data_IF_656906452911
#
_entry.id   IF_656906452911
#
_cell.length_a   1.000
_cell.length_b   1.000
_cell.length_c   1.000
_cell.angle_alpha   90.00
_cell.angle_beta   90.00
_cell.angle_gamma   90.00
#
_symmetry.space_group_name_H-M   'P 1'
#
loop_
_entity.id
_entity.type
_entity.pdbx_description
1 polymer ?
#
# COMPACT_ATOMS: atom_id res chain seq x y z
N UNK A 1 -15.77 -11.39 -13.64
CA UNK A 1 -15.19 -11.25 -12.59
C UNK A 1 -16.04 -10.56 -12.24
N UNK A 2 -16.12 -11.10 -10.56
CA UNK A 2 -17.61 -10.57 -9.77
C UNK A 2 -17.24 -9.87 -8.77
N UNK A 3 -17.83 -8.51 -8.02
CA UNK A 3 -17.22 -7.20 -7.43
C UNK A 3 -17.98 -6.81 -6.57
N UNK A 4 -17.90 -6.56 -5.14
CA UNK A 4 -19.54 -5.51 -4.53
C UNK A 4 -18.66 -4.40 -4.67
N UNK A 5 -17.68 -4.23 -5.32
CA UNK A 5 -17.53 -2.72 -5.97
C UNK A 5 -18.68 -2.42 -7.14
N UNK A 6 -19.14 -1.20 -7.08
CA UNK A 6 -20.00 -0.72 -7.71
C UNK A 6 -19.40 0.09 -9.02
N UNK A 7 -18.00 0.08 -9.34
CA UNK A 7 -17.70 0.46 -10.22
C UNK A 7 -16.77 -0.58 -10.80
N UNK A 8 -16.52 -0.05 -12.34
CA UNK A 8 -15.14 -0.73 -13.29
C UNK A 8 -14.30 -0.44 -12.71
N UNK A 9 -12.87 -1.68 -12.95
CA UNK A 9 -11.63 -1.62 -12.28
C UNK A 9 -10.90 -0.05 -12.76
N UNK A 10 -10.43 0.81 -11.23
CA UNK A 10 -9.71 1.58 -11.31
C UNK A 10 -8.45 1.64 -10.42
N UNK A 11 -7.74 2.80 -10.95
CA UNK A 11 -6.33 2.67 -10.34
C UNK A 11 -6.21 3.26 -8.84
N UNK A 12 -5.88 2.51 -7.51
CA UNK A 12 -6.37 3.14 -6.67
C UNK A 12 -5.41 4.52 -6.01
N UNK A 13 -4.16 4.32 -6.18
CA UNK A 13 -3.12 5.14 -5.67
C UNK A 13 -3.19 6.80 -5.64
N UNK A 14 -3.62 7.19 -7.03
CA UNK A 14 -4.26 8.31 -7.21
C UNK A 14 -5.53 8.89 -5.88
N UNK A 15 -5.78 8.24 -5.48
CA UNK A 15 -7.01 8.42 -4.27
C UNK A 15 -6.63 8.99 -2.82
N UNK A 16 -4.84 9.22 -2.73
CA UNK A 16 -4.76 9.61 -1.31
C UNK A 16 -3.71 11.05 -1.97
N UNK A 17 -3.48 10.90 -3.38
CA UNK A 17 -2.86 12.12 -4.34
C UNK A 17 -3.73 12.84 -5.05
N UNK A 18 -3.53 12.51 -6.36
CA UNK A 18 -3.77 13.65 -7.14
C UNK A 18 -5.35 13.63 -7.32
N UNK A 19 -5.93 12.51 -7.07
CA UNK A 19 -7.54 12.78 -7.46
C UNK A 19 -8.00 13.29 -6.04
N UNK A 20 -7.53 13.44 -4.64
CA UNK A 20 -7.97 13.98 -3.59
C UNK A 20 -7.39 15.33 -3.58
N UNK A 21 -6.91 15.79 -4.57
CA UNK A 21 -6.34 17.12 -5.10
C UNK A 21 -7.52 17.65 -5.93
N UNK A 22 -7.93 16.70 -6.80
CA UNK A 22 -8.88 17.47 -7.85
C UNK A 22 -8.05 17.91 -8.89
N UNK A 23 -6.44 17.44 -9.09
CA UNK A 23 -5.83 17.70 -10.31
C UNK A 23 -6.26 16.92 -11.23
N UNK A 24 -6.90 15.30 -11.19
CA UNK A 24 -6.98 14.37 -12.38
C UNK A 24 -8.36 14.71 -12.46
N UNK A 25 -9.35 14.43 -13.36
CA UNK A 25 -10.99 13.94 -13.22
C UNK A 25 -11.09 12.49 -12.76
N UNK A 26 -12.12 12.59 -12.48
CA UNK A 26 -12.81 11.27 -12.19
C UNK A 26 -12.53 9.99 -13.43
N UNK A 27 -12.36 10.42 -14.47
CA UNK A 27 -12.70 9.42 -15.40
C UNK A 27 -11.11 8.77 -15.75
N UNK A 28 -10.44 9.89 -15.14
CA UNK A 28 -8.87 9.43 -15.33
C UNK A 28 -8.34 8.09 -14.39
N UNK A 29 -9.15 7.93 -13.67
CA UNK A 29 -8.59 6.99 -12.55
C UNK A 29 -9.14 5.57 -13.27
N UNK A 30 -9.97 5.07 -14.01
CA UNK A 30 -10.76 3.68 -14.59
C UNK A 30 -9.51 3.65 -15.40
N UNK A 31 -9.16 2.25 -15.51
CA UNK A 31 -8.00 1.74 -16.37
C UNK A 31 -8.42 1.13 -17.79
N UNK A 32 -9.92 1.90 -17.77
CA UNK A 32 -11.04 1.19 -19.03
C UNK A 32 -12.07 1.62 -18.99
N UNK A 33 -12.66 2.79 -19.78
CA UNK A 33 -14.23 2.38 -20.10
C UNK A 33 -15.18 1.83 -19.98
N UNK A 34 -16.05 1.60 -20.33
CA UNK A 34 -17.72 0.49 -19.55
C UNK A 34 -17.59 -0.02 -20.48
N UNK A 35 -17.40 0.78 -22.03
CA UNK A 35 -17.76 0.25 -23.29
C UNK A 35 -16.73 -0.87 -23.61
N UNK A 36 -15.46 -0.79 -23.14
CA UNK A 36 -14.38 -1.69 -23.43
C UNK A 36 -14.72 -3.23 -22.46
N UNK A 37 -15.34 -3.57 -21.89
CA UNK A 37 -15.82 -4.25 -20.77
C UNK A 37 -16.85 -4.79 -21.26
N UNK A 38 -18.28 -4.00 -21.84
CA UNK A 38 -19.42 -4.68 -22.23
C UNK A 38 -19.50 -4.80 -23.52
N UNK A 39 -18.32 -4.69 -24.66
CA UNK A 39 -18.38 -4.77 -25.71
C UNK A 39 -17.64 -6.28 -26.19
N UNK A 40 -17.29 -6.77 -25.21
CA UNK A 40 -16.25 -7.90 -25.52
C UNK A 40 -16.99 -9.19 -25.23
N UNK A 41 -17.41 -10.16 -25.82
CA UNK A 41 -18.07 -11.01 -25.15
C UNK A 41 -17.31 -12.49 -24.23
N UNK A 42 -16.07 -12.30 -24.28
CA UNK A 42 -14.62 -13.21 -23.34
C UNK A 42 -14.74 -12.84 -21.90
N UNK A 43 -15.28 -11.34 -21.70
CA UNK A 43 -15.15 -10.66 -20.33
C UNK A 43 -16.99 -10.03 -19.41
N UNK A 44 -17.09 -11.13 -18.76
CA UNK A 44 -17.98 -10.55 -18.09
C UNK A 44 -17.81 -9.92 -16.46
N UNK A 45 -18.30 -8.54 -16.12
CA UNK A 45 -18.30 -8.02 -15.04
C UNK A 45 -19.69 -8.26 -14.69
N UNK A 46 -19.59 -8.50 -13.20
CA UNK A 46 -20.57 -8.51 -12.29
C UNK A 46 -20.64 -7.81 -11.32
N UNK A 47 -21.07 -6.27 -11.23
CA UNK A 47 -20.65 -5.36 -10.21
C UNK A 47 -21.65 -5.35 -8.87
N UNK A 48 -21.96 -4.56 -8.01
CA UNK A 48 -22.39 -5.01 -6.84
C UNK A 48 -22.67 -6.22 -6.17
N UNK A 49 -21.96 -7.02 -6.29
CA UNK A 49 -22.17 -8.32 -6.08
C UNK A 49 -20.92 -9.23 -5.30
N UNK A 50 -21.59 -9.75 -4.01
CA UNK A 50 -20.75 -10.33 -3.03
C UNK A 50 -20.12 -11.66 -3.66
N UNK A 51 -19.22 -12.72 -3.49
CA UNK A 51 -19.09 -13.68 -3.44
C UNK A 51 -19.10 -14.23 -1.65
N UNK A 52 -20.46 -15.04 -1.80
CA UNK A 52 -20.75 -15.65 0.03
C UNK A 52 -19.61 -17.07 0.21
N UNK A 53 -19.86 -17.53 -0.97
CA UNK A 53 -19.07 -19.18 -0.47
C UNK A 53 -18.75 -19.55 -2.03
N UNK A 54 -17.03 -20.28 -1.84
CA UNK A 54 -16.59 -21.07 -3.01
C UNK A 54 -16.98 -22.72 -2.91
N UNK A 55 -17.62 -23.25 -3.32
CA UNK A 55 -17.71 -25.02 -3.18
C UNK A 55 -16.62 -25.64 -4.03
N UNK A 56 -15.33 -25.77 -3.27
CA UNK A 56 -14.58 -26.16 -4.23
C UNK A 56 -14.68 -27.66 -4.65
N UNK A 57 -15.44 -28.26 -4.32
CA UNK A 57 -15.56 -29.60 -4.97
C UNK A 57 -16.67 -29.53 -6.33
N UNK A 58 -17.25 -28.86 -6.51
CA UNK A 58 -18.30 -28.59 -7.81
C UNK A 58 -18.14 -26.92 -8.65
N UNK A 59 -16.77 -27.02 -8.09
CA UNK A 59 -16.44 -25.80 -8.95
C UNK A 59 -17.31 -24.61 -8.92
N UNK A 60 -18.20 -24.15 -8.11
CA UNK A 60 -19.03 -23.20 -7.78
C UNK A 60 -19.11 -22.14 -6.98
N UNK A 61 -18.90 -20.96 -7.43
CA UNK A 61 -18.91 -19.52 -6.43
C UNK A 61 -20.54 -19.48 -6.33
N UNK A 62 -20.93 -19.31 -5.14
CA UNK A 62 -22.35 -18.72 -4.63
C UNK A 62 -22.47 -17.24 -4.34
N UNK A 63 -23.32 -16.17 -5.26
CA UNK A 63 -23.28 -15.15 -5.21
C UNK A 63 -24.22 -14.46 -4.04
N UNK A 64 -24.28 -13.23 -3.63
CA UNK A 64 -25.15 -12.66 -2.65
C UNK A 64 -26.74 -12.41 -3.24
N UNK A 65 -26.84 -12.52 -4.49
CA UNK A 65 -27.93 -12.96 -4.92
C UNK A 65 -28.71 -13.71 -5.00
N UNK A 66 -27.59 -15.28 -4.48
CA UNK A 66 -28.10 -16.71 -4.95
C UNK A 66 -27.89 -17.16 -5.95
N UNK A 67 -27.24 -16.52 -7.28
CA UNK A 67 -26.83 -17.22 -8.27
C UNK A 67 -25.64 -17.71 -8.08
N UNK A 68 -25.40 -19.09 -8.72
CA UNK A 68 -23.94 -20.05 -9.01
C UNK A 68 -23.59 -20.13 -10.00
N UNK A 69 -22.30 -19.34 -9.71
CA UNK A 69 -21.38 -19.35 -11.02
C UNK A 69 -20.56 -20.56 -11.45
N UNK A 70 -20.26 -21.18 -12.16
CA UNK A 70 -19.60 -22.78 -12.32
C UNK A 70 -17.77 -21.67 -13.00
N UNK A 71 -17.00 -22.58 -12.49
CA UNK A 71 -15.78 -22.05 -13.46
C UNK A 71 -14.50 -23.30 -13.60
N UNK A 72 -13.55 -23.25 -14.34
CA UNK A 72 -12.76 -24.37 -14.90
C UNK A 72 -11.65 -24.11 -13.44
N UNK A 73 -11.46 -22.91 -13.61
CA UNK A 73 -10.60 -22.18 -12.40
C UNK A 73 -10.58 -20.83 -11.65
N UNK A 74 -10.63 -20.59 -10.35
CA UNK A 74 -10.76 -19.27 -10.12
C UNK A 74 -9.41 -18.54 -9.59
N UNK A 75 -9.77 -17.07 -9.31
CA UNK A 75 -8.92 -16.02 -8.35
C UNK A 75 -9.46 -15.71 -7.76
N UNK A 76 -8.88 -15.61 -6.45
CA UNK A 76 -9.11 -14.78 -5.19
C UNK A 76 -8.30 -13.48 -4.98
N UNK A 77 -8.96 -12.62 -5.26
CA UNK A 77 -8.39 -11.22 -5.42
C UNK A 77 -8.89 -10.06 -4.22
N UNK A 78 -9.40 -10.69 -3.16
CA UNK A 78 -10.34 -9.72 -2.67
C UNK A 78 -9.88 -8.73 -1.76
N UNK A 79 -8.01 -8.71 -2.10
CA UNK A 79 -7.39 -7.23 -0.97
C UNK A 79 -7.45 -7.12 0.34
N UNK A 80 -7.52 -5.92 0.61
CA UNK A 80 -7.91 -5.74 2.11
C UNK A 80 -9.05 -4.70 2.52
N UNK A 81 -9.38 -4.54 3.78
CA UNK A 81 -10.26 -3.31 4.01
C UNK A 81 -9.41 -2.40 5.04
N UNK A 82 -9.94 -1.46 5.34
CA UNK A 82 -9.20 -0.28 6.63
C UNK A 82 -9.43 -0.93 7.71
N UNK A 83 -8.50 -0.90 8.68
CA UNK A 83 -8.85 -1.60 10.38
C UNK A 83 -9.61 -0.69 10.76
N UNK A 84 -10.39 -1.14 11.45
CA UNK A 84 -11.56 -0.67 12.40
C UNK A 84 -10.82 -0.33 13.73
N UNK A 85 -10.89 1.06 14.36
CA UNK A 85 -10.52 1.47 15.72
C UNK A 85 -11.09 0.82 16.66
N UNK A 86 -12.44 0.94 16.70
CA UNK A 86 -13.82 0.46 17.33
C UNK A 86 -13.76 1.58 18.67
N UNK A 87 -13.08 2.98 18.40
CA UNK A 87 -13.23 3.77 19.85
C UNK A 87 -14.50 4.31 19.75
N UNK A 88 -14.97 5.13 20.78
CA UNK A 88 -16.23 6.32 21.14
C UNK A 88 -15.65 6.78 20.00
N UNK A 89 -17.55 7.39 19.73
CA UNK A 89 -17.42 8.11 18.50
C UNK A 89 -17.02 7.58 17.22
N UNK A 90 -16.64 7.03 16.76
CA UNK A 90 -15.88 6.43 15.51
C UNK A 90 -16.95 6.19 14.71
N UNK A 91 -18.37 6.17 14.83
CA UNK A 91 -19.44 6.42 13.89
C UNK A 91 -19.53 7.94 13.30
N UNK A 92 -19.50 9.16 14.22
CA UNK A 92 -19.92 10.42 14.28
C UNK A 92 -19.74 10.43 12.44
N UNK A 93 -20.74 11.30 11.83
CA UNK A 93 -19.78 12.09 10.61
C UNK A 93 -18.91 12.75 10.55
N UNK A 94 -18.32 12.58 9.38
CA UNK A 94 -16.41 13.33 9.82
C UNK A 94 -15.36 12.73 10.18
N UNK A 95 -15.75 11.27 10.30
CA UNK A 95 -14.91 10.40 10.73
C UNK A 95 -14.64 9.50 9.22
N UNK A 96 -13.35 9.56 8.31
CA UNK A 96 -13.60 8.86 7.03
C UNK A 96 -12.42 7.58 7.04
N UNK A 97 -12.04 7.00 6.43
CA UNK A 97 -11.54 5.76 5.81
C UNK A 97 -11.04 5.98 4.47
N UNK A 98 -9.73 5.72 4.01
CA UNK A 98 -9.52 5.76 2.25
C UNK A 98 -8.83 4.37 2.03
N UNK A 99 -9.90 3.53 1.26
CA UNK A 99 -9.80 2.67 0.16
C UNK A 99 -10.34 2.58 -0.99
N UNK A 100 -11.66 2.90 -0.97
CA UNK A 100 -12.29 3.04 -2.45
C UNK A 100 -12.60 4.28 -2.94
N UNK A 101 -13.29 4.51 -4.07
CA UNK A 101 -13.48 5.66 -4.91
C UNK A 101 -14.56 6.41 -4.22
N UNK A 102 -15.28 5.91 -3.50
CA UNK A 102 -16.14 6.53 -2.57
C UNK A 102 -15.66 7.23 -1.22
N UNK A 103 -14.51 6.56 -0.83
CA UNK A 103 -14.40 7.06 0.34
C UNK A 103 -13.38 8.23 -0.06
N UNK A 104 -12.84 8.59 -0.91
CA UNK A 104 -12.17 9.58 -1.36
C UNK A 104 -12.96 10.57 -1.95
N UNK A 105 -14.28 10.44 -2.39
CA UNK A 105 -15.15 11.44 -2.79
C UNK A 105 -15.68 11.96 -1.81
N UNK A 106 -15.96 11.02 -0.65
CA UNK A 106 -16.91 11.78 0.68
C UNK A 106 -15.68 12.37 1.29
N UNK A 107 -13.87 12.26 1.48
CA UNK A 107 -12.89 13.14 2.00
C UNK A 107 -13.08 14.82 1.11
N UNK A 108 -12.94 14.76 -0.27
CA UNK A 108 -13.17 15.45 -0.57
C UNK A 108 -13.92 16.20 -0.81
N UNK A 109 -15.23 16.03 -0.41
CA UNK A 109 -16.72 16.93 0.37
C UNK A 109 -16.22 17.80 1.70
N UNK A 110 -15.28 17.37 2.45
CA UNK A 110 -14.90 17.97 3.69
C UNK A 110 -14.71 19.37 3.16
N UNK A 111 -15.44 20.66 3.47
CA UNK A 111 -14.89 21.72 3.68
C UNK A 111 -13.84 22.43 4.78
N UNK A 112 -13.66 21.40 6.16
CA UNK A 112 -12.77 22.11 6.99
C UNK A 112 -11.62 22.84 7.04
N UNK A 113 -11.35 23.08 8.34
CA UNK A 113 -9.72 23.92 8.02
C UNK A 113 -8.58 23.16 9.17
N UNK A 114 -9.84 22.25 9.37
CA UNK A 114 -8.75 21.48 10.51
C UNK A 114 -8.81 19.93 10.52
N UNK A 115 -7.91 19.39 10.19
CA UNK A 115 -7.89 17.74 10.18
C UNK A 115 -7.00 17.09 11.31
N UNK A 116 -7.17 15.68 11.45
CA UNK A 116 -6.47 14.90 12.73
C UNK A 116 -6.44 14.07 11.52
N UNK A 117 -5.60 13.13 10.92
CA UNK A 117 -5.11 11.63 10.84
C UNK A 117 -4.48 10.83 11.79
N UNK A 118 -5.27 9.81 12.00
CA UNK A 118 -4.45 8.78 13.06
C UNK A 118 -4.23 8.07 12.08
N UNK A 119 -2.78 8.04 12.49
CA UNK A 119 -1.53 6.86 11.62
C UNK A 119 -0.46 7.62 10.89
N UNK A 120 0.58 7.21 10.75
CA UNK A 120 1.33 7.73 10.18
C UNK A 120 2.14 7.02 9.40
N UNK A 121 1.50 5.79 8.68
CA UNK A 121 1.63 5.13 7.37
C UNK A 121 1.46 5.41 5.98
N UNK A 122 1.72 4.70 5.50
CA UNK A 122 1.72 5.78 3.99
C UNK A 122 0.67 6.13 3.62
N UNK A 123 -0.59 6.12 3.83
CA UNK A 123 -1.92 6.61 3.38
C UNK A 123 -2.14 7.98 4.35
N UNK A 124 -2.08 7.49 5.50
CA UNK A 124 -1.79 8.66 6.73
C UNK A 124 -0.81 9.47 6.14
N UNK A 125 0.16 9.94 5.65
CA UNK A 125 1.04 10.71 5.29
C UNK A 125 1.08 11.13 4.10
N UNK A 126 0.42 10.43 2.97
CA UNK A 126 0.23 11.02 1.63
C UNK A 126 -1.06 12.07 1.51
N UNK A 127 -1.95 11.23 2.35
CA UNK A 127 -3.24 12.58 2.57
C UNK A 127 -2.97 13.61 3.78
N UNK A 128 -1.67 13.38 4.45
CA UNK A 128 -1.90 14.64 5.33
C UNK A 128 -0.89 15.52 4.48
N UNK A 129 0.24 15.22 3.12
CA UNK A 129 0.47 15.98 2.20
C UNK A 129 -0.46 16.53 1.44
N UNK A 130 -1.35 15.77 0.90
CA UNK A 130 -2.74 16.66 0.44
C UNK A 130 -3.51 17.29 0.65
N UNK A 131 -3.73 17.26 1.96
CA UNK A 131 -4.97 18.20 2.79
C UNK A 131 -3.99 19.29 2.55
N UNK A 132 -2.60 18.82 3.54
CA UNK A 132 -2.27 20.34 3.88
C UNK A 132 -1.96 21.05 2.33
N UNK A 133 -1.40 20.75 1.26
CA UNK A 133 -1.10 21.33 -0.14
C UNK A 133 -2.73 22.12 -0.31
N UNK A 134 -4.09 21.37 0.22
CA UNK A 134 -5.16 22.31 0.02
C UNK A 134 -5.24 23.11 0.86
N UNK A 135 -4.49 23.82 1.94
CA UNK A 135 -4.78 24.68 2.53
C UNK A 135 -5.38 24.27 4.11
N UNK A 136 -5.47 22.57 4.40
CA UNK A 136 -5.93 21.98 5.88
C UNK A 136 -4.93 22.07 6.68
N UNK A 137 -5.43 22.84 7.53
CA UNK A 137 -3.86 22.26 9.01
C UNK A 137 -4.15 21.36 9.78
N UNK A 138 -3.22 20.37 9.17
CA UNK A 138 -3.52 18.78 9.43
C UNK A 138 -2.40 18.28 10.27
N UNK A 139 -2.74 17.84 11.87
CA UNK A 139 -2.17 16.84 12.62
C UNK A 139 -2.14 15.26 12.46
N UNK A 140 -0.92 14.70 12.22
CA UNK A 140 -0.80 13.57 12.42
C UNK A 140 -0.62 12.76 13.73
N UNK A 141 -1.47 12.19 14.42
CA UNK A 141 -1.25 11.16 15.31
C UNK A 141 -0.65 9.96 15.27
N UNK A 142 0.29 9.52 15.81
CA UNK A 142 0.89 8.12 15.75
C UNK A 142 1.24 7.42 17.15
N UNK A 143 1.13 6.03 17.28
CA UNK A 143 1.24 5.61 18.43
C UNK A 143 2.88 5.42 18.70
N UNK A 144 3.25 5.23 17.10
CA UNK A 144 4.70 4.68 17.46
C UNK A 144 5.89 6.34 17.21
N UNK A 145 6.98 5.64 18.03
CA UNK A 145 8.00 6.96 18.15
C UNK A 145 8.49 7.56 16.53
N UNK A 146 7.98 7.46 15.50
CA UNK A 146 8.24 7.85 14.54
C UNK A 146 7.84 7.56 13.51
N UNK A 147 7.10 8.00 12.24
CA UNK A 147 6.24 7.95 11.10
C UNK A 147 7.10 6.87 10.25
N UNK A 148 6.26 6.00 9.40
CA UNK A 148 6.83 4.81 8.62
C UNK A 148 7.70 3.27 9.05
N UNK A 149 7.45 3.54 10.65
CA UNK A 149 8.26 2.48 11.40
C UNK A 149 8.77 1.27 11.57
N UNK A 150 7.53 0.87 10.37
CA UNK A 150 7.52 -0.09 9.95
C UNK A 150 8.57 -0.39 8.44
N UNK A 151 8.58 0.53 7.81
CA UNK A 151 9.22 0.98 6.58
C UNK A 151 11.08 1.68 5.86
N UNK A 152 11.22 2.43 7.28
CA UNK A 152 12.06 3.19 7.20
C UNK A 152 12.54 3.24 8.82
N UNK A 153 14.10 3.42 8.82
CA UNK A 153 14.71 3.25 10.21
C UNK A 153 14.27 5.37 10.51
N UNK A 154 14.29 5.28 11.92
CA UNK A 154 14.68 6.51 12.66
C UNK A 154 14.85 7.84 11.98
N UNK A 155 16.49 7.61 11.32
CA UNK A 155 16.92 8.59 10.71
C UNK A 155 16.49 9.44 9.46
N UNK A 156 15.89 8.41 8.67
CA UNK A 156 15.01 8.50 7.37
C UNK A 156 13.66 9.41 8.07
N UNK A 157 12.97 8.81 8.94
CA UNK A 157 11.64 9.31 9.73
C UNK A 157 11.50 10.56 9.91
N UNK A 158 12.90 11.02 10.74
CA UNK A 158 12.49 12.51 11.31
C UNK A 158 13.45 13.13 10.25
N UNK A 159 13.83 12.97 9.31
CA UNK A 159 14.53 13.89 8.05
C UNK A 159 12.68 14.08 7.37
N UNK A 160 11.85 13.29 7.11
CA UNK A 160 10.54 13.25 6.24
C UNK A 160 9.66 13.63 7.36
N UNK A 161 9.81 13.10 8.74
CA UNK A 161 9.27 14.39 9.72
C UNK A 161 9.63 15.87 9.55
N UNK A 162 10.39 16.25 9.64
CA UNK A 162 10.88 17.88 9.32
C UNK A 162 10.57 18.12 8.37
N UNK A 163 10.47 17.86 7.59
CA UNK A 163 10.25 18.28 5.96
C UNK A 163 9.09 18.42 5.77
N UNK A 164 8.03 17.45 6.37
CA UNK A 164 6.45 17.83 6.54
C UNK A 164 6.24 18.87 7.72
N UNK A 165 6.84 19.04 8.90
CA UNK A 165 6.50 20.17 9.55
C UNK A 165 6.84 21.35 9.01
N UNK A 166 7.97 21.40 8.33
CA UNK A 166 8.84 22.75 7.16
C UNK A 166 6.88 22.82 6.30
N UNK A 167 6.57 21.83 6.01
CA UNK A 167 5.09 22.90 5.18
C UNK A 167 4.07 22.85 6.04
N UNK A 168 4.19 23.24 7.30
CA UNK A 168 3.27 23.01 8.34
C UNK A 168 2.54 21.97 8.80
N UNK A 169 2.76 20.52 8.47
CA UNK A 169 2.46 19.51 9.11
C UNK A 169 2.36 19.52 10.89
N UNK A 170 1.71 19.25 12.06
CA UNK A 170 1.62 19.08 13.11
C UNK A 170 1.70 17.37 13.41
N UNK A 171 2.95 17.24 14.14
CA UNK A 171 2.75 15.75 14.59
C UNK A 171 2.89 15.81 16.26
N UNK A 172 2.06 14.51 16.86
CA UNK A 172 1.80 13.53 17.56
C UNK A 172 1.96 12.71 17.75
N UNK A 173 3.57 11.98 18.34
CA UNK A 173 3.80 10.53 18.06
C UNK A 173 4.25 10.28 19.42
N UNK A 174 4.38 9.00 19.81
CA UNK A 174 3.71 7.77 20.65
C UNK A 174 2.75 8.46 22.13
N UNK A 175 1.67 8.67 20.74
CA UNK A 175 0.75 8.82 21.48
C UNK A 175 -0.74 7.84 21.00
N UNK A 176 -1.65 7.51 20.96
CA UNK A 176 -3.03 6.78 20.66
C UNK A 176 -3.88 7.88 21.09
N UNK A 177 -5.10 7.18 19.79
CA UNK A 177 -6.51 8.33 19.92
C UNK A 177 -7.30 7.71 21.27
N UNK A 178 -7.76 8.21 22.08
CA UNK A 178 -8.98 7.38 22.90
C UNK A 178 -10.51 7.28 22.34
N UNK A 179 -10.79 8.32 21.90
CA UNK A 179 -12.33 9.04 22.08
C UNK A 179 -12.33 9.81 20.71
N UNK A 180 -13.20 9.89 20.11
CA UNK A 180 -13.97 10.80 19.36
C UNK A 180 -14.86 12.10 19.65
N UNK A 181 -14.81 13.15 19.93
CA UNK A 181 -16.39 13.62 20.53
C UNK A 181 -16.92 14.60 19.66
N UNK A 182 -18.33 14.96 19.30
CA UNK A 182 -19.53 15.73 18.63
C UNK A 182 -20.58 15.30 19.36
N UNK A 183 -21.48 16.15 18.95
CA UNK A 183 -23.11 15.88 18.54
C UNK A 183 -23.48 14.55 17.64
N UNK A 184 -23.37 14.76 16.25
CA UNK A 184 -23.87 14.33 14.91
C UNK A 184 -22.55 14.04 14.14
N UNK A 185 -21.51 15.37 14.45
CA UNK A 185 -20.22 15.11 13.94
C UNK A 185 -19.57 15.36 14.45
N UNK A 186 -18.00 14.95 13.98
CA UNK A 186 -17.04 15.31 14.84
C UNK A 186 -16.86 16.56 15.03
N UNK A 187 -16.45 16.63 16.39
CA UNK A 187 -15.85 18.33 16.58
C UNK A 187 -14.35 18.24 17.19
N UNK A 188 -14.09 16.90 18.03
CA UNK A 188 -12.74 17.05 18.93
C UNK A 188 -12.19 15.55 18.86
N UNK A 189 -10.83 15.53 19.16
CA UNK A 189 -10.32 14.66 19.20
C UNK A 189 -9.66 14.12 20.27
N UNK A 190 -9.87 13.39 21.13
CA UNK A 190 -9.26 13.23 22.39
C UNK A 190 -8.18 12.15 22.32
N UNK A 191 -6.75 12.04 22.72
CA UNK A 191 -5.50 11.40 23.12
C UNK A 191 -5.30 10.27 24.07
N UNK A 192 -4.84 9.66 23.75
CA UNK A 192 -4.49 8.93 25.68
C UNK A 192 -3.90 9.83 26.29
N UNK A 193 -3.27 10.68 26.14
CA UNK A 193 -2.53 10.99 27.14
C UNK A 193 -3.32 12.36 27.48
N UNK A 194 -4.67 12.42 26.83
CA UNK A 194 -5.48 13.72 27.16
C UNK A 194 -5.62 14.62 26.60
N UNK A 195 -4.93 14.91 25.50
CA UNK A 195 -4.89 16.19 24.94
C UNK A 195 -6.01 16.14 24.13
N UNK A 196 -7.17 17.35 23.64
CA UNK A 196 -7.58 17.87 23.05
C UNK A 196 -7.26 18.09 21.72
N UNK A 197 -8.27 17.89 20.79
CA UNK A 197 -7.77 18.27 19.78
C UNK A 197 -9.49 19.27 18.77
N UNK A 198 -9.43 20.28 18.34
CA UNK A 198 -10.14 20.69 17.71
C UNK A 198 -10.31 20.18 16.16
N UNK A 199 -11.02 19.45 15.84
CA UNK A 199 -11.20 19.39 14.15
C UNK A 199 -12.53 19.76 13.60
N UNK A 200 -12.23 19.71 12.64
CA UNK A 200 -13.73 19.60 11.38
C UNK A 200 -14.23 18.17 11.09
N UNK A 201 -12.86 17.09 10.31
CA UNK A 201 -12.61 15.96 10.28
C UNK A 201 -11.54 15.28 10.91
N UNK A 202 -11.85 14.17 11.06
CA UNK A 202 -10.81 13.15 10.70
C UNK A 202 -10.54 11.83 10.11
N UNK A 203 -9.24 11.71 9.55
CA UNK A 203 -9.10 9.99 8.44
C UNK A 203 -8.61 9.01 9.07
N UNK A 204 -8.90 8.12 9.81
CA UNK A 204 -7.99 6.91 10.15
C UNK A 204 -7.64 6.09 9.36
N UNK A 205 -6.19 5.52 9.42
CA UNK A 205 -5.34 5.20 8.46
C UNK A 205 -4.08 4.55 9.51
N UNK A 206 -4.60 3.26 9.98
CA UNK A 206 -4.08 2.20 10.86
C UNK A 206 -3.59 0.69 10.09
N UNK A 207 -3.58 1.01 8.66
CA UNK A 207 -3.72 0.28 8.24
C UNK A 207 -4.47 -0.64 7.69
N UNK A 208 -4.71 -2.26 6.96
CA UNK A 208 -5.27 -3.07 7.04
C UNK A 208 -5.81 -4.21 7.25
N UNK A 209 -6.86 -5.09 7.14
CA UNK A 209 -6.98 -6.12 7.16
C UNK A 209 -7.19 -7.04 5.82
N UNK A 210 -6.78 -8.20 5.49
CA UNK A 210 -6.86 -8.84 4.36
C UNK A 210 -8.42 -9.83 4.55
N UNK A 211 -9.53 -9.51 3.19
CA UNK A 211 -10.34 -10.17 3.56
C UNK A 211 -10.35 -11.53 2.70
N UNK A 212 -10.13 -12.46 4.16
CA UNK A 212 -9.59 -13.46 4.04
C UNK A 212 -11.01 -14.59 3.99
N UNK A 213 -11.89 -14.15 4.40
CA UNK A 213 -13.53 -14.75 4.95
C UNK A 213 -13.80 -16.17 4.00
N UNK A 214 -13.96 -15.61 2.71
CA UNK A 214 -14.40 -16.12 1.74
C UNK A 214 -13.61 -17.58 1.80
N UNK A 215 -12.05 -17.50 1.58
CA UNK A 215 -11.19 -18.45 1.63
C UNK A 215 -11.53 -19.35 2.52
N UNK A 216 -11.25 -18.72 4.12
CA UNK A 216 -12.04 -19.63 5.49
C UNK A 216 -13.04 -20.08 5.16
N UNK A 217 -14.29 -19.97 4.85
CA UNK A 217 -15.45 -20.46 5.37
C UNK A 217 -15.23 -21.90 4.00
N UNK A 218 -14.59 -21.54 2.79
CA UNK A 218 -14.32 -22.37 1.54
C UNK A 218 -13.38 -23.34 2.04
N UNK A 219 -13.22 -23.79 3.19
CA UNK A 219 -12.30 -24.23 3.59
C UNK A 219 -10.66 -24.92 3.02
N UNK A 220 -10.25 -23.33 2.58
CA UNK A 220 -8.98 -22.91 1.94
C UNK A 220 -7.80 -22.61 3.22
N UNK A 221 -6.84 -22.77 2.99
CA UNK A 221 -5.72 -22.28 4.15
C UNK A 221 -5.49 -21.03 4.52
N UNK A 222 -5.61 -20.09 5.47
CA UNK A 222 -5.76 -19.04 5.39
C UNK A 222 -4.19 -18.42 6.86
N UNK A 223 -3.78 -17.79 7.07
CA UNK A 223 -3.02 -17.03 8.29
C UNK A 223 -2.89 -15.62 7.77
N UNK A 224 -2.02 -15.17 7.94
CA UNK A 224 -1.80 -13.27 7.69
C UNK A 224 -2.02 -13.00 5.68
N UNK A 225 -3.31 -13.39 5.43
CA UNK A 225 -3.97 -13.45 4.06
C UNK A 225 -3.97 -14.84 3.64
N UNK A 226 -4.52 -15.24 2.25
CA UNK A 226 -4.78 -16.63 1.79
C UNK A 226 -3.71 -17.19 1.45
N UNK A 227 -2.96 -18.04 1.97
CA UNK A 227 -1.60 -18.96 1.90
C UNK A 227 -1.40 -19.54 -0.03
N UNK A 228 -0.81 -19.32 -0.01
CA UNK A 228 -0.16 -19.29 -1.56
C UNK A 228 1.24 -20.26 -1.76
N UNK A 229 1.78 -21.24 -2.71
CA UNK A 229 2.59 -21.69 -3.35
C UNK A 229 3.02 -20.70 -4.07
N UNK A 230 4.60 -21.19 -4.66
CA UNK A 230 5.59 -19.76 -5.66
C UNK A 230 4.21 -20.00 -6.72
N UNK A 231 3.53 -20.51 -7.26
CA UNK A 231 2.61 -20.20 -8.56
C UNK A 231 1.40 -20.06 -8.40
N UNK A 232 1.12 -19.14 -6.95
CA UNK A 232 0.01 -18.46 -6.80
C UNK A 232 -1.10 -19.24 -6.78
N UNK A 233 -0.95 -20.98 -6.45
CA UNK A 233 -1.70 -22.19 -6.46
C UNK A 233 -2.17 -21.48 -4.32
N UNK A 234 -3.64 -21.80 -4.46
CA UNK A 234 -3.98 -22.16 -2.94
C UNK A 234 -4.02 -23.26 -2.37
N UNK A 235 -4.39 -23.85 -1.25
CA UNK A 235 -4.35 -25.62 -0.77
C UNK A 235 -5.77 -25.97 -1.41
N UNK A 236 -6.75 -25.25 -2.08
CA UNK A 236 -7.70 -25.97 -3.24
C UNK A 236 -7.26 -25.74 -4.50
N UNK A 237 -7.00 -26.89 -4.58
CA UNK A 237 -6.82 -27.22 -6.36
C UNK A 237 -7.91 -26.64 -7.52
N UNK A 238 -7.50 -25.96 -8.22
CA UNK A 238 -7.80 -25.08 -9.45
C UNK A 238 -8.29 -23.33 -9.24
N UNK A 239 -7.79 -23.33 -7.50
CA UNK A 239 -8.22 -22.09 -7.32
C UNK A 239 -6.62 -21.32 -6.76
N UNK A 240 -6.43 -19.94 -7.36
CA UNK A 240 -5.60 -18.95 -7.28
C UNK A 240 -5.82 -18.13 -6.60
N UNK A 241 -4.51 -17.25 -5.86
CA UNK A 241 -4.75 -16.10 -5.81
C UNK A 241 -3.95 -15.06 -5.56
N UNK A 242 -4.49 -13.87 -5.62
CA UNK A 242 -3.03 -12.62 -6.17
C UNK A 242 -3.53 -10.88 -5.25
N UNK A 243 -2.20 -10.56 -5.34
CA UNK A 243 -2.49 -8.86 -4.88
C UNK A 243 -2.44 -8.87 -3.26
N UNK A 244 -2.90 -8.10 -2.26
CA UNK A 244 -2.65 -7.96 -0.94
C UNK A 244 -3.42 -8.83 0.08
N UNK A 245 -4.27 -9.87 -0.59
CA UNK A 245 -4.39 -11.01 -0.02
C UNK A 245 -3.60 -11.93 -0.32
N UNK A 246 -2.56 -12.06 -0.86
CA UNK A 246 -2.12 -13.33 -1.20
C UNK A 246 -1.03 -12.89 0.09
N UNK A 247 -0.84 -14.20 1.00
CA UNK A 247 0.50 -14.69 1.48
C UNK A 247 1.30 -15.89 0.79
N UNK A 248 2.33 -15.57 0.68
CA UNK A 248 3.14 -15.68 -0.68
C UNK A 248 4.71 -15.74 0.18
N UNK A 249 5.62 -16.88 -0.33
CA UNK A 249 7.17 -17.20 -0.15
C UNK A 249 7.61 -15.73 -0.73
N UNK A 250 8.38 -14.78 -0.76
CA UNK A 250 9.19 -14.08 -1.07
C UNK A 250 10.62 -14.36 -1.31
N UNK A 251 11.21 -14.55 -2.52
CA UNK A 251 12.73 -15.27 -2.39
C UNK A 251 13.88 -13.59 -2.31
N UNK A 252 13.24 -12.81 -2.52
CA UNK A 252 14.02 -11.29 -2.80
C UNK A 252 14.61 -11.35 -1.13
N UNK A 253 13.38 -11.54 -0.12
CA UNK A 253 13.91 -11.68 1.64
C UNK A 253 13.57 -13.17 2.26
N UNK A 254 13.40 -13.97 1.38
CA UNK A 254 13.45 -15.38 1.76
C UNK A 254 12.78 -15.70 3.18
N UNK A 255 11.91 -15.09 3.29
CA UNK A 255 10.34 -15.17 4.15
C UNK A 255 9.13 -14.91 3.39
N UNK A 256 7.92 -15.79 4.17
CA UNK A 256 6.65 -16.16 3.55
C UNK A 256 5.99 -14.61 4.29
N UNK A 257 5.28 -13.94 3.18
CA UNK A 257 4.66 -12.49 3.44
C UNK A 257 3.22 -12.09 2.87
N UNK A 258 2.61 -11.42 3.41
CA UNK A 258 1.83 -10.72 2.98
C UNK A 258 2.30 -9.14 1.71
N UNK A 259 2.10 -8.77 0.58
CA UNK A 259 2.92 -7.95 0.33
C UNK A 259 2.17 -6.98 -0.52
N UNK A 260 1.80 -5.78 -0.07
CA UNK A 260 0.59 -4.29 -0.02
C UNK A 260 0.65 -3.21 -0.98
N UNK A 261 1.26 -4.07 -1.95
CA UNK A 261 2.13 -3.06 -3.02
C UNK A 261 1.26 -2.51 -3.95
N UNK A 262 1.10 -2.30 -5.03
CA UNK A 262 0.74 -1.75 -6.16
C UNK A 262 1.37 -2.09 -7.49
N UNK A 263 2.69 -2.56 -7.56
CA UNK A 263 3.46 -3.15 -8.54
C UNK A 263 3.42 -4.76 -8.26
N UNK A 264 3.20 -5.16 -6.71
CA UNK A 264 2.68 -6.86 -6.45
C UNK A 264 1.43 -7.11 -7.06
N UNK A 265 0.00 -6.84 -6.70
CA UNK A 265 -0.65 -6.79 -7.21
C UNK A 265 -0.88 -7.00 -8.68
N UNK A 266 -0.24 -6.20 -9.20
CA UNK A 266 -0.77 -5.93 -10.61
C UNK A 266 0.35 -7.35 -11.37
N UNK A 267 1.93 -7.57 -10.81
CA UNK A 267 2.52 -8.90 -10.88
C UNK A 267 1.88 -10.19 -10.03
N UNK A 268 1.42 -10.64 -9.40
CA UNK A 268 1.00 -11.31 -8.77
C UNK A 268 -0.33 -11.76 -9.76
N UNK A 269 -1.35 -10.81 -10.07
CA UNK A 269 -2.72 -10.69 -11.12
C UNK A 269 -2.45 -11.20 -12.44
N UNK A 270 -1.57 -10.61 -13.08
CA UNK A 270 -0.53 -11.38 -14.42
C UNK A 270 -0.15 -12.77 -14.14
N UNK A 271 0.89 -12.93 -13.34
CA UNK A 271 1.42 -14.07 -12.91
C UNK A 271 0.04 -15.20 -13.01
N UNK A 272 -0.60 -15.26 -12.11
CA UNK A 272 -1.75 -16.15 -11.58
C UNK A 272 -2.88 -16.33 -13.15
N UNK A 273 -2.95 -14.97 -13.63
CA UNK A 273 -3.59 -15.66 -14.84
C UNK A 273 -2.83 -16.88 -15.55
N UNK A 274 -1.28 -16.22 -16.14
CA UNK A 274 -0.34 -17.33 -16.99
C UNK A 274 -0.79 -18.83 -16.11
N UNK A 275 -0.27 -18.80 -15.03
CA UNK A 275 -0.49 -20.12 -14.14
C UNK A 275 -2.12 -21.14 -14.47
N UNK A 276 -2.97 -20.26 -14.11
CA UNK A 276 -4.55 -20.62 -14.70
C UNK A 276 -3.99 -21.14 -16.38
N UNK A 277 -3.19 -20.48 -17.31
CA UNK A 277 -3.59 -21.14 -18.32
C UNK A 277 -2.62 -22.14 -18.76
N UNK A 278 -1.69 -22.71 -17.57
CA UNK A 278 -0.86 -24.15 -17.82
C UNK A 278 0.47 -23.63 -17.56
N UNK A 279 1.16 -21.83 -17.46
CA UNK A 279 2.64 -21.59 -18.11
C UNK A 279 3.68 -22.26 -16.77
N UNK A 280 3.44 -22.58 -15.72
CA UNK A 280 3.98 -22.74 -14.50
C UNK A 280 4.90 -21.90 -14.15
N UNK A 281 4.95 -20.81 -14.22
CA UNK A 281 5.92 -19.87 -13.38
C UNK A 281 5.91 -19.85 -12.16
N UNK A 282 7.28 -19.34 -11.62
CA UNK A 282 6.95 -19.18 -10.17
C UNK A 282 7.19 -17.78 -9.80
N UNK A 283 6.45 -17.02 -8.84
CA UNK A 283 6.67 -15.94 -7.94
C UNK A 283 8.36 -15.63 -7.99
N UNK A 284 9.13 -14.60 -8.92
CA UNK A 284 9.92 -14.33 -8.50
C UNK A 284 10.03 -12.81 -8.96
N UNK A 285 9.75 -11.44 -8.18
CA UNK A 285 9.39 -10.36 -8.10
C UNK A 285 9.94 -9.68 -7.01
N UNK A 286 10.88 -8.74 -7.16
CA UNK A 286 11.35 -7.29 -6.26
C UNK A 286 10.61 -6.58 -6.17
N UNK A 287 9.71 -6.77 -5.10
CA UNK A 287 8.15 -5.72 -5.21
C UNK A 287 8.58 -4.37 -4.50
N UNK A 288 8.69 -3.37 -5.14
CA UNK A 288 8.69 -1.91 -5.37
C UNK A 288 8.03 -1.11 -4.32
N UNK A 289 8.15 0.01 -3.47
CA UNK A 289 6.94 0.40 -3.09
C UNK A 289 7.49 2.41 -3.23
N UNK A 290 6.50 3.24 -3.78
CA UNK A 290 6.29 4.54 -4.17
C UNK A 290 5.44 5.52 -3.67
N UNK A 291 5.65 6.37 -3.40
CA UNK A 291 5.24 7.64 -2.76
C UNK A 291 5.27 8.67 -3.19
N UNK A 292 4.46 9.92 -3.70
CA UNK A 292 4.28 11.35 -4.15
C UNK A 292 4.04 11.91 -2.38
N UNK A 293 5.02 12.87 -2.12
CA UNK A 293 4.42 13.42 -1.04
C UNK A 293 5.04 14.89 -1.12
N UNK A 294 4.08 16.03 -1.24
CA UNK A 294 4.50 17.81 -1.73
C UNK A 294 5.34 17.47 -3.34
N UNK A 295 6.18 17.52 -3.51
CA UNK A 295 7.22 17.56 -4.08
C UNK A 295 8.75 16.46 -4.05
N UNK A 296 8.08 15.55 -3.04
CA UNK A 296 8.77 14.23 -2.90
C UNK A 296 9.01 13.16 -4.50
N UNK A 297 9.47 12.36 -4.80
CA UNK A 297 8.97 11.02 -4.91
C UNK A 297 10.18 10.41 -4.69
N UNK A 298 9.64 9.50 -3.30
CA UNK A 298 10.00 8.35 -2.93
C UNK A 298 9.78 7.17 -2.90
N UNK A 299 10.94 6.02 -3.21
CA UNK A 299 10.93 4.53 -3.75
C UNK A 299 11.61 4.01 -3.00
N UNK A 300 11.17 2.99 -2.58
CA UNK A 300 12.06 1.80 -2.09
C UNK A 300 11.75 0.03 -2.54
N UNK A 301 12.90 -0.75 -2.13
CA UNK A 301 12.64 -1.84 -2.55
C UNK A 301 13.36 -2.70 -1.72
N UNK A 302 13.55 -4.11 -1.42
CA UNK A 302 14.08 -5.28 -1.24
C UNK A 302 13.62 -4.66 0.86
N UNK A 303 14.62 -5.41 1.50
CA UNK A 303 14.43 -5.32 2.67
C UNK A 303 15.41 -4.30 3.38
N UNK A 304 14.71 -3.37 3.96
CA UNK A 304 15.13 -2.21 4.59
C UNK A 304 15.59 -2.64 5.90
N UNK A 305 15.09 -3.30 6.58
CA UNK A 305 14.88 -3.98 8.36
C UNK A 305 15.62 -4.78 8.47
N UNK A 306 16.60 -5.88 7.82
CA UNK A 306 17.36 -6.85 8.27
C UNK A 306 18.67 -6.44 7.46
N UNK A 307 19.67 -5.24 8.32
CA UNK A 307 20.74 -4.86 7.64
C UNK A 307 22.11 -4.87 8.93
N UNK A 308 23.38 -4.82 8.34
CA UNK A 308 24.29 -4.55 9.44
C UNK A 308 24.80 -3.00 9.09
N UNK A 309 24.84 -2.71 7.63
CA UNK A 309 25.56 -1.16 7.43
C UNK A 309 24.27 -1.02 6.27
N UNK A 310 24.75 0.68 6.55
CA UNK A 310 24.03 1.17 5.57
C UNK A 310 25.02 1.92 4.72
N UNK A 311 25.09 2.98 3.81
CA UNK A 311 25.53 3.39 2.67
C UNK A 311 24.42 4.86 2.23
N UNK A 312 24.88 6.01 2.75
CA UNK A 312 23.73 7.13 2.09
C UNK A 312 25.04 7.66 0.68
N UNK A 313 23.68 7.47 -0.71
CA UNK A 313 24.43 8.01 -1.37
C UNK A 313 23.66 9.56 -1.75
N UNK A 314 24.26 10.72 -2.35
CA UNK A 314 23.81 11.64 -2.55
C UNK A 314 23.30 13.22 -1.38
N UNK A 315 22.69 13.96 -1.60
CA UNK A 315 22.22 14.85 -0.61
C UNK A 315 20.90 14.67 0.65
N UNK A 316 21.67 14.31 1.89
CA UNK A 316 20.76 13.93 2.86
C UNK A 316 20.63 14.78 3.57
N UNK A 317 20.05 16.08 3.13
CA UNK A 317 19.01 17.20 3.55
C UNK A 317 17.48 17.31 3.80
N UNK A 318 17.16 17.79 4.97
CA UNK A 318 15.81 18.58 4.69
C UNK A 318 15.56 19.50 3.39
N UNK A 319 16.10 20.90 3.55
CA UNK A 319 15.98 21.37 2.51
C UNK A 319 15.75 20.96 0.92
N UNK A 320 16.77 20.00 0.40
CA UNK A 320 16.76 19.56 -0.96
C UNK A 320 16.87 18.65 -0.77
N UNK A 321 16.18 17.13 -0.50
CA UNK A 321 16.54 15.84 -0.14
C UNK A 321 16.57 15.40 -1.55
N UNK A 322 17.80 14.89 -1.80
CA UNK A 322 17.81 14.34 -2.91
C UNK A 322 19.20 12.61 -2.85
N UNK A 323 18.47 11.77 -2.51
CA UNK A 323 19.76 10.28 -2.27
C UNK A 323 19.21 9.13 -1.87
N UNK A 324 19.96 8.45 -1.97
CA UNK A 324 19.76 6.89 -1.44
C UNK A 324 20.17 6.88 -0.61
N UNK A 325 19.47 5.62 0.94
CA UNK A 325 19.99 5.05 1.81
C UNK A 325 19.65 3.35 1.39
N UNK A 326 21.41 2.88 1.31
CA UNK A 326 21.40 1.74 0.56
C UNK A 326 21.67 0.37 1.89
N UNK A 327 21.00 -0.07 2.17
CA UNK A 327 21.46 -1.13 2.95
C UNK A 327 21.81 -2.86 2.77
N UNK A 328 22.84 -2.97 3.62
CA UNK A 328 24.03 -3.76 3.19
C UNK A 328 23.22 -5.03 4.42
N UNK A 329 23.85 -6.26 3.92
CA UNK A 329 24.06 -7.46 5.00
C UNK A 329 25.00 -8.17 4.64
N UNK A 330 26.12 -8.14 4.95
CA UNK A 330 27.26 -9.23 4.46
C UNK A 330 28.17 -9.03 3.31
N UNK A 331 27.58 -7.50 3.37
CA UNK A 331 28.59 -7.37 1.86
C UNK A 331 27.64 -7.27 0.60
N UNK A 332 26.25 -8.00 0.99
CA UNK A 332 25.27 -7.82 -0.38
C UNK A 332 24.05 -6.89 -0.13
N UNK A 333 23.63 -6.24 -1.15
CA UNK A 333 22.49 -5.33 -0.99
C UNK A 333 21.06 -5.81 -0.50
N UNK A 334 20.53 -5.33 -0.10
CA UNK A 334 20.03 -6.20 1.16
C UNK A 334 18.45 -5.25 0.59
N UNK A 335 18.16 -4.05 0.69
CA UNK A 335 17.16 -2.79 0.45
C UNK A 335 17.89 -1.56 -0.27
N UNK A 336 17.07 -0.67 -0.33
CA UNK A 336 17.68 0.79 -0.28
C UNK A 336 15.87 1.76 -0.38
N UNK A 337 15.89 3.16 -0.08
CA UNK A 337 15.42 3.61 0.36
C UNK A 337 15.90 5.09 -0.11
N UNK A 338 15.36 5.71 -1.55
CA UNK A 338 15.19 6.13 -2.15
C UNK A 338 14.62 7.79 -2.17
N UNK A 339 15.05 9.09 -1.73
CA UNK A 339 14.37 10.54 -2.61
C UNK A 339 14.76 10.89 -3.60
N UNK A 340 14.03 11.28 -4.74
CA UNK A 340 14.41 12.02 -5.72
C UNK A 340 15.25 11.49 -6.68
N UNK A 341 15.45 10.34 -6.55
CA UNK A 341 16.99 9.35 -7.47
C UNK A 341 16.10 8.84 -8.70
N UNK A 342 17.39 9.24 -9.96
CA UNK A 342 16.51 8.76 -10.99
C UNK A 342 16.32 7.03 -11.49
N UNK A 343 15.55 6.55 -12.33
CA UNK A 343 15.03 5.69 -12.27
C UNK A 343 16.13 4.60 -13.10
N UNK A 344 17.28 5.21 -13.59
CA UNK A 344 18.13 4.23 -13.93
C UNK A 344 19.13 3.85 -12.75
N UNK A 345 19.74 4.39 -11.59
CA UNK A 345 19.73 4.14 -10.71
C UNK A 345 19.36 3.65 -9.62
N UNK A 346 17.66 3.37 -9.60
CA UNK A 346 16.86 2.80 -8.62
C UNK A 346 17.27 0.97 -9.57
N UNK A 347 16.98 1.36 -11.12
CA UNK A 347 16.53 -0.15 -11.62
C UNK A 347 17.79 -1.05 -11.68
N UNK A 348 19.73 -0.03 -11.20
CA UNK A 348 20.43 -0.64 -11.26
C UNK A 348 20.36 -1.22 -9.60
N UNK A 349 20.05 -0.75 -8.31
CA UNK A 349 19.74 -1.19 -7.00
C UNK A 349 18.93 -2.67 -7.47
N UNK A 350 17.85 -2.63 -7.72
CA UNK A 350 17.05 -3.93 -7.70
C UNK A 350 17.61 -4.28 -8.48
N UNK A 351 18.78 -5.10 -9.77
CA UNK A 351 19.47 -5.55 -10.00
C UNK A 351 20.58 -5.94 -9.82
N UNK A 352 20.78 -5.52 -8.59
CA UNK A 352 22.11 -5.45 -7.43
C UNK A 352 20.80 -6.33 -6.34
N UNK A 353 19.89 -6.24 -5.95
CA UNK A 353 19.53 -6.56 -4.47
C UNK A 353 19.56 -8.13 -5.52
N UNK A 354 18.25 -8.42 -6.57
CA UNK A 354 17.91 -10.09 -7.26
C UNK A 354 19.09 -10.44 -7.11
N UNK A 355 20.13 -10.14 -7.94
CA UNK A 355 21.56 -11.00 -8.45
C UNK A 355 22.34 -11.15 -6.49
N UNK A 356 22.12 -10.41 -5.75
CA UNK A 356 22.89 -11.01 -4.49
C UNK A 356 24.71 -10.48 -4.65
N UNK A 357 24.70 -9.77 -5.75
CA UNK A 357 26.07 -9.11 -5.92
C UNK A 357 26.65 -9.05 -4.60
N UNK A 358 28.04 -9.73 -3.98
CA UNK A 358 28.96 -9.11 -3.56
C UNK A 358 29.75 -7.76 -3.24
N UNK A 359 29.68 -6.48 -2.81
CA UNK A 359 29.42 -5.25 -2.54
C UNK A 359 30.81 -4.85 -1.97
N UNK A 360 30.74 -5.34 -0.92
CA UNK A 360 32.27 -5.82 0.00
C UNK A 360 33.28 -4.55 0.08
N UNK A 361 33.38 -4.66 -1.51
CA UNK A 361 34.87 -3.57 -1.56
C UNK A 361 34.55 -2.60 -2.53
N UNK A 362 33.52 -2.49 -2.92
CA UNK A 362 32.60 -1.21 -3.59
C UNK A 362 32.06 0.13 -3.14
N UNK A 363 32.26 -0.31 -1.58
CA UNK A 363 31.48 0.86 -0.95
C UNK A 363 32.04 2.34 -1.46
N UNK A 364 32.54 2.28 -2.00
CA UNK A 364 33.29 3.81 -2.42
C UNK A 364 32.64 4.17 -4.06
N UNK A 365 32.58 3.36 -4.50
CA UNK A 365 31.52 3.31 -5.91
C UNK A 365 29.79 3.35 -5.37
N UNK A 366 29.43 2.61 -4.14
CA UNK A 366 28.24 2.87 -3.78
C UNK A 366 28.00 4.26 -3.42
N UNK A 367 28.97 5.26 -3.14
CA UNK A 367 28.79 6.34 -2.25
C UNK A 367 28.74 7.21 -3.00
N UNK A 368 29.80 6.83 -4.01
CA UNK A 368 30.04 8.30 -5.57
C UNK A 368 28.97 8.37 -6.14
N UNK A 369 27.92 9.72 -6.75
CA UNK A 369 27.30 9.83 -7.00
C UNK A 369 27.39 9.91 -8.68
N UNK A 370 28.37 10.16 -9.04
CA UNK A 370 28.89 10.10 -10.25
C UNK A 370 29.51 8.55 -10.98
N UNK A 371 29.36 7.83 -9.90
CA UNK A 371 29.66 6.17 -10.35
C UNK A 371 28.25 5.58 -10.95
N UNK A 372 28.45 5.15 -11.85
CA UNK A 372 27.20 3.98 -12.83
C UNK A 372 27.68 2.61 -11.78
N UNK A 373 25.82 2.85 -11.17
CA UNK A 373 25.54 1.40 -10.12
C UNK A 373 25.31 0.39 -11.12
N UNK A 374 25.57 0.60 -12.54
CA UNK A 374 24.85 -0.65 -13.57
C UNK A 374 26.14 -1.76 -13.47
N UNK A 375 27.22 -0.95 -13.67
CA UNK A 375 28.76 -1.62 -13.62
C UNK A 375 29.18 -2.55 -12.52
N UNK A 376 28.26 -2.79 -11.33
CA UNK A 376 28.75 -3.60 -10.20
C UNK A 376 28.08 -4.12 -10.42
N UNK A 377 27.23 -4.77 -11.58
CA UNK A 377 26.58 -6.02 -11.70
C UNK A 377 27.40 -6.92 -12.82
N UNK A 378 28.33 -6.44 -13.48
CA UNK A 378 29.44 -7.30 -14.03
C UNK A 378 30.49 -7.94 -13.14
#
# INVERSE_FOLDING_TARGET
>A
MVTSDKYYPYDRPPLSKEYLRGKIDRNSIFFEQPNYYTKRENIRIILNTSVEKINVKEKGVELSNGTIIHFDKALIATGGRPRKLKLPGEELEGIHYLRTLDDCDSLKQENGKEAVIIGGGFIGIEVASSLTMLGVKTTVIEVKPYIWNTFVDEKISRLIQNYFEKHGVNFILNEGVKEFIGDKRVSRVITEGGKTLNVDFALIAVGIVPNIEIAQKSGIEVDNGIIANEYLETSAKDIYVAGDVANIYDPSIGKRRRIEHWNNAEYTGKLAAKNMLGKREKYNFLSTIWSDIFDLHIESGGDTTDYDEYIIRGNFSVDNPNFNVIYLKGGVIKGYVAINRDYEELSALNKLIVSKVDVSNKKNELKDEKYDLSKLSL
#
